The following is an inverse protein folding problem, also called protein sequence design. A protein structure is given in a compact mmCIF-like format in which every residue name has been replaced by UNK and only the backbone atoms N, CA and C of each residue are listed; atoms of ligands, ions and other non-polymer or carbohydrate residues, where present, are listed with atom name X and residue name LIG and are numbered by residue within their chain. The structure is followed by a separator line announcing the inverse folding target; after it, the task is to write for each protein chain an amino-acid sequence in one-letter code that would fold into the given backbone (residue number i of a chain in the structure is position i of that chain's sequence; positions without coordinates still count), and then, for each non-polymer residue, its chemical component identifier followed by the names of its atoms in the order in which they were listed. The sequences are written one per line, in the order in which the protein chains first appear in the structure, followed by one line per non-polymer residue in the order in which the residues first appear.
data_IF_880334117610
#
_entry.id   IF_880334117610
#
_cell.length_a   1.000
_cell.length_b   1.000
_cell.length_c   1.000
_cell.angle_alpha   90.00
_cell.angle_beta   90.00
_cell.angle_gamma   90.00
#
_symmetry.space_group_name_H-M   'P 1'
#
loop_
_entity.id
_entity.type
_entity.pdbx_description
1 polymer ?
#
# COMPACT_ATOMS: atom_id res chain seq x y z
N UNK A 1 -24.34 15.75 -5.29
CA UNK A 1 -22.99 15.90 -5.09
C UNK A 1 -22.27 14.64 -4.39
N UNK A 2 -21.61 13.22 -4.67
CA UNK A 2 -21.72 12.40 -3.73
C UNK A 2 -20.33 11.96 -3.23
N UNK A 3 -20.48 11.74 -1.93
CA UNK A 3 -19.53 12.07 -1.12
C UNK A 3 -18.68 11.13 -0.80
N UNK A 4 -17.40 11.10 -2.16
CA UNK A 4 -16.51 10.11 -2.20
C UNK A 4 -15.14 9.32 -0.98
N UNK A 5 -15.49 10.06 -0.40
CA UNK A 5 -15.07 9.81 1.46
C UNK A 5 -15.84 8.66 1.90
N UNK A 6 -17.27 8.62 1.81
CA UNK A 6 -18.16 7.31 1.90
C UNK A 6 -17.27 6.16 1.78
N UNK A 7 -16.60 5.73 0.19
CA UNK A 7 -16.34 4.59 -0.33
C UNK A 7 -14.67 4.58 0.22
N UNK A 8 -14.29 5.04 0.89
CA UNK A 8 -12.74 4.63 1.75
C UNK A 8 -13.35 3.86 2.80
N UNK A 9 -14.57 4.03 3.31
CA UNK A 9 -14.94 3.94 5.22
C UNK A 9 -14.82 2.09 4.86
N UNK A 10 -15.04 1.44 3.61
CA UNK A 10 -15.28 -0.09 3.16
C UNK A 10 -13.80 -0.17 3.28
N UNK A 11 -12.75 0.24 2.47
CA UNK A 11 -12.08 -0.94 1.74
C UNK A 11 -10.79 -0.16 2.44
N UNK A 12 -9.39 -0.77 2.79
CA UNK A 12 -8.57 -0.54 3.30
C UNK A 12 -7.80 -0.13 2.16
N UNK A 13 -7.21 1.51 2.58
CA UNK A 13 -6.00 1.88 1.86
C UNK A 13 -4.22 1.60 1.97
N UNK A 14 -4.48 0.93 3.31
CA UNK A 14 -3.32 0.74 3.74
C UNK A 14 -3.30 -0.71 4.26
N UNK A 15 -1.95 -1.57 4.16
CA UNK A 15 -1.76 -2.75 4.49
C UNK A 15 -0.50 -2.84 4.53
N UNK A 16 -0.15 -3.49 6.11
CA UNK A 16 0.94 -3.58 6.92
C UNK A 16 1.29 -5.58 7.11
N UNK A 17 1.86 -5.79 6.51
CA UNK A 17 2.69 -7.17 6.68
C UNK A 17 3.93 -7.88 7.04
N UNK A 18 4.20 -8.27 8.34
CA UNK A 18 5.47 -8.41 8.62
C UNK A 18 5.54 -10.02 8.81
N UNK A 19 6.91 -10.72 8.60
CA UNK A 19 6.96 -11.78 8.67
C UNK A 19 8.15 -11.77 9.31
N UNK A 20 8.10 -12.82 11.08
CA UNK A 20 9.28 -12.55 11.69
C UNK A 20 9.69 -14.25 12.33
N UNK A 21 10.82 -14.57 11.36
CA UNK A 21 10.98 -16.10 11.72
C UNK A 21 12.59 -16.51 12.17
N UNK A 22 13.00 -16.12 13.60
CA UNK A 22 14.08 -16.27 14.33
C UNK A 22 15.01 -17.34 13.68
N UNK A 23 14.66 -18.63 13.65
CA UNK A 23 15.06 -19.52 13.20
C UNK A 23 15.81 -19.28 11.95
N UNK A 24 14.91 -19.24 11.22
CA UNK A 24 15.49 -18.99 9.83
C UNK A 24 16.43 -17.29 9.64
N UNK A 25 16.38 -16.44 10.35
CA UNK A 25 16.99 -15.22 10.47
C UNK A 25 16.53 -14.22 9.51
N UNK A 26 14.93 -14.40 9.48
CA UNK A 26 14.06 -13.62 8.99
C UNK A 26 13.33 -12.71 9.90
N UNK A 27 13.84 -11.19 9.55
CA UNK A 27 12.50 -10.31 10.14
C UNK A 27 12.43 -9.47 9.08
N UNK A 28 11.25 -9.51 8.25
CA UNK A 28 10.99 -8.68 6.83
C UNK A 28 9.20 -7.70 7.20
N UNK A 29 9.37 -6.84 6.35
CA UNK A 29 8.36 -6.23 6.49
C UNK A 29 7.47 -6.28 5.06
N UNK A 30 6.58 -6.28 4.61
CA UNK A 30 5.66 -5.29 3.22
C UNK A 30 4.64 -4.66 4.06
N UNK A 31 4.36 -3.25 3.48
CA UNK A 31 3.89 -2.21 3.68
C UNK A 31 3.24 -1.72 1.77
N UNK A 32 2.20 -1.45 1.97
CA UNK A 32 1.23 -1.30 0.61
C UNK A 32 0.56 -0.11 1.62
N UNK A 33 0.55 1.34 0.71
CA UNK A 33 -1.01 2.49 0.89
C UNK A 33 -1.33 2.57 -0.36
N UNK A 34 -2.22 3.19 -0.10
CA UNK A 34 -3.10 4.18 -1.56
C UNK A 34 -2.76 5.59 -1.03
N UNK A 35 -2.22 6.34 -1.89
CA UNK A 35 -2.14 8.21 -1.75
C UNK A 35 -2.33 8.86 -2.92
N UNK A 36 -3.20 10.08 -2.62
CA UNK A 36 -3.45 10.40 -4.02
C UNK A 36 -2.55 11.39 -4.16
N UNK A 37 -2.45 11.69 -5.76
CA UNK A 37 -1.79 12.55 -6.27
C UNK A 37 -1.88 13.92 -6.23
N UNK A 38 -1.27 14.93 -6.61
CA UNK A 38 -1.51 16.11 -7.06
C UNK A 38 -2.00 16.60 -8.64
N UNK A 39 -2.90 15.40 -8.92
CA UNK A 39 -3.71 15.73 -10.28
C UNK A 39 -4.57 15.20 -10.60
N UNK A 40 -5.43 14.61 -9.86
CA UNK A 40 -6.48 13.97 -9.32
C UNK A 40 -6.41 12.08 -9.47
N UNK A 41 -5.49 12.00 -9.66
CA UNK A 41 -5.00 10.45 -9.60
C UNK A 41 -4.58 9.46 -8.16
N UNK A 42 -3.95 8.77 -8.22
CA UNK A 42 -3.47 7.87 -7.27
C UNK A 42 -2.38 7.03 -7.38
N UNK A 43 -1.66 6.90 -6.42
CA UNK A 43 -0.42 5.50 -6.17
C UNK A 43 -0.04 4.82 -5.08
N UNK A 44 -0.29 3.85 -5.91
CA UNK A 44 0.03 2.63 -4.84
C UNK A 44 1.45 2.74 -4.55
N UNK A 45 1.71 3.01 -3.64
CA UNK A 45 2.95 2.63 -2.89
C UNK A 45 3.11 1.85 -1.99
N UNK A 46 4.44 0.39 -2.36
CA UNK A 46 4.59 -0.78 -1.93
C UNK A 46 6.08 -0.70 -1.44
N UNK A 47 6.49 -0.97 -0.39
CA UNK A 47 7.72 -1.12 1.07
C UNK A 47 7.79 -2.10 1.30
N UNK A 48 9.19 -2.71 0.88
CA UNK A 48 9.21 -4.09 1.39
C UNK A 48 11.22 -4.29 1.93
N UNK A 49 11.44 -5.14 2.66
CA UNK A 49 12.63 -4.96 3.55
C UNK A 49 12.83 -5.73 4.49
N UNK A 50 13.82 -5.77 5.28
CA UNK A 50 13.87 -6.43 6.54
C UNK A 50 13.97 -5.45 7.42
N UNK A 51 13.12 -5.65 8.83
CA UNK A 51 12.70 -4.63 9.90
C UNK A 51 13.74 -4.09 10.28
N UNK A 52 13.91 -2.97 10.39
CA UNK A 52 14.71 -1.89 11.18
C UNK A 52 16.29 -1.88 9.99
N UNK A 53 15.68 -1.77 8.52
CA UNK A 53 16.47 -1.25 7.74
C UNK A 53 15.96 -0.53 6.49
N UNK A 54 16.31 0.34 5.93
CA UNK A 54 15.56 1.15 4.69
C UNK A 54 14.40 0.36 3.70
N UNK A 55 15.13 -0.53 3.52
CA UNK A 55 14.74 -1.81 2.37
C UNK A 55 14.51 -1.11 0.85
N UNK A 56 12.96 -1.47 0.35
CA UNK A 56 13.03 -0.88 -0.99
C UNK A 56 11.80 -0.48 -1.08
N UNK A 57 11.38 0.16 -2.09
CA UNK A 57 10.06 0.87 -2.71
C UNK A 57 9.76 0.89 -4.02
N UNK A 58 8.46 0.98 -4.09
CA UNK A 58 7.89 0.78 -5.74
C UNK A 58 6.68 1.73 -6.09
N UNK A 59 6.35 2.23 -6.70
CA UNK A 59 5.59 3.40 -7.11
C UNK A 59 4.77 2.74 -8.10
N UNK A 60 3.59 2.28 -8.06
CA UNK A 60 3.07 2.18 -9.28
C UNK A 60 1.24 3.42 -9.56
N UNK A 61 1.33 4.03 -10.64
CA UNK A 61 0.53 4.77 -10.70
C UNK A 61 -1.17 4.36 -11.56
N UNK A 62 -1.85 5.53 -10.86
CA UNK A 62 -3.34 4.88 -11.54
C UNK A 62 -4.18 6.15 -11.19
N UNK A 63 -4.82 6.13 -12.71
CA UNK A 63 -5.76 7.17 -13.06
C UNK A 63 -7.17 7.82 -11.51
N UNK A 64 -6.99 6.97 -11.03
CA UNK A 64 -7.86 7.08 -10.16
C UNK A 64 -8.17 6.07 -8.57
N UNK A 65 -8.29 6.76 -7.24
CA UNK A 65 -8.21 5.53 -6.17
C UNK A 65 -8.54 4.51 -6.34
N UNK A 66 -10.18 4.29 -6.64
CA UNK A 66 -10.35 3.29 -6.82
C UNK A 66 -9.92 2.09 -7.67
N UNK A 67 -8.93 2.32 -8.79
CA UNK A 67 -8.16 1.10 -9.51
C UNK A 67 -6.62 1.03 -8.60
N UNK A 68 -6.06 1.87 -7.44
CA UNK A 68 -5.05 2.24 -6.72
C UNK A 68 -5.37 1.02 -5.57
N UNK A 69 -6.75 1.24 -5.13
CA UNK A 69 -7.31 0.59 -4.34
C UNK A 69 -7.56 -1.22 -4.96
N UNK A 70 -8.08 -1.38 -5.78
CA UNK A 70 -7.84 -2.34 -6.58
C UNK A 70 -6.90 -3.27 -7.21
N UNK A 71 -6.24 -2.80 -7.28
CA UNK A 71 -4.20 -2.79 -6.99
C UNK A 71 -3.99 -3.97 -5.77
N UNK A 72 -4.03 -2.77 -4.75
CA UNK A 72 -3.62 -3.06 -3.45
C UNK A 72 -4.83 -4.57 -2.77
N UNK A 73 -5.65 -5.12 -3.33
CA UNK A 73 -6.16 -5.81 -3.22
C UNK A 73 -6.07 -7.13 -3.68
N UNK A 74 -5.47 -7.13 -5.16
CA UNK A 74 -4.86 -7.87 -5.81
C UNK A 74 -4.32 -9.27 -5.49
N UNK A 75 -3.16 -8.63 -4.19
CA UNK A 75 -2.14 -9.68 -3.80
C UNK A 75 -2.91 -10.97 -3.54
#
# INVERSE_FOLDING_TARGET
MFDISQQMEVFPTTVDLKRIDPSLNMRRFYRMSVQPDLFGGACLVREWGRIGFRGQMLIERHDDEGRAVTALMKC
#
